data_IF_923849921642
#
_entry.id   IF_923849921642
#
_cell.length_a   1.000
_cell.length_b   1.000
_cell.length_c   1.000
_cell.angle_alpha   90.00
_cell.angle_beta   90.00
_cell.angle_gamma   90.00
#
_symmetry.space_group_name_H-M   'P 1'
#
loop_
_entity.id
_entity.type
_entity.pdbx_description
1 polymer ?
#
# COMPACT_ATOMS: atom_id res chain seq x y z
N UNK A 1 16.10 3.83 -8.15
CA UNK A 1 15.38 2.65 -9.72
C UNK A 1 15.16 1.06 -9.46
N UNK A 2 17.25 1.06 -8.68
CA UNK A 2 17.57 -0.69 -8.50
C UNK A 2 17.21 -0.72 -7.11
N UNK A 3 17.39 -0.13 -6.25
CA UNK A 3 17.27 -0.49 -4.80
C UNK A 3 16.02 -0.75 -4.48
N UNK A 4 15.20 0.33 -5.09
CA UNK A 4 13.55 -0.10 -5.41
C UNK A 4 13.24 -1.92 -5.14
N UNK A 5 13.33 -1.68 -6.60
CA UNK A 5 13.26 -3.55 -6.81
C UNK A 5 14.10 -4.19 -6.24
N UNK A 6 15.40 -4.33 -5.22
CA UNK A 6 15.39 -5.38 -4.57
C UNK A 6 14.38 -5.44 -3.37
N UNK A 7 13.89 -4.26 -3.08
CA UNK A 7 13.50 -4.45 -1.48
C UNK A 7 11.70 -4.95 -1.63
N UNK A 8 11.21 -5.30 -3.06
CA UNK A 8 10.06 -6.03 -3.29
C UNK A 8 10.61 -7.14 -4.00
N UNK A 9 11.57 -7.60 -4.27
CA UNK A 9 12.27 -9.17 -4.48
C UNK A 9 12.47 -9.49 -2.80
N UNK A 10 13.22 -8.67 -2.10
CA UNK A 10 13.62 -9.10 -0.93
C UNK A 10 12.01 -9.85 -0.39
N UNK A 11 11.22 -8.99 0.02
CA UNK A 11 10.02 -9.09 0.83
C UNK A 11 9.27 -10.35 0.14
N UNK A 12 9.63 -10.25 -1.26
CA UNK A 12 8.81 -11.71 -1.36
C UNK A 12 9.50 -13.07 -1.78
N UNK A 13 10.51 -12.53 -1.66
CA UNK A 13 11.74 -13.90 -1.07
C UNK A 13 11.45 -14.61 0.36
N UNK A 14 11.26 -13.60 1.47
CA UNK A 14 11.01 -14.01 2.74
C UNK A 14 9.73 -14.39 2.71
N UNK A 15 8.64 -14.59 2.18
CA UNK A 15 7.22 -14.80 2.12
C UNK A 15 7.40 -16.35 1.38
N UNK A 16 8.06 -16.40 0.45
CA UNK A 16 8.36 -18.28 -0.20
C UNK A 16 8.81 -19.37 0.83
N UNK A 17 10.17 -18.56 1.35
CA UNK A 17 10.83 -19.44 2.26
C UNK A 17 10.75 -19.60 3.77
N UNK A 18 9.41 -18.72 3.91
CA UNK A 18 9.01 -19.09 5.54
C UNK A 18 7.25 -20.08 5.47
N UNK A 19 7.59 -21.35 5.06
CA UNK A 19 6.38 -22.29 5.39
C UNK A 19 5.44 -21.32 6.44
N UNK A 20 4.83 -20.19 6.39
CA UNK A 20 3.83 -19.94 7.42
C UNK A 20 2.72 -19.98 6.85
N UNK A 21 1.97 -21.08 6.53
CA UNK A 21 0.67 -21.17 6.61
C UNK A 21 -0.14 -20.67 7.48
N UNK A 22 -0.12 -19.02 7.40
CA UNK A 22 -1.41 -18.08 8.06
C UNK A 22 -2.59 -17.89 7.29
N UNK A 23 -2.68 -18.73 6.76
CA UNK A 23 -4.29 -18.38 5.96
C UNK A 23 -4.89 -17.25 7.56
N UNK A 24 -4.59 -16.20 7.57
CA UNK A 24 -5.05 -15.39 8.55
C UNK A 24 -6.52 -15.16 8.15
N UNK A 25 -7.97 -15.23 8.79
CA UNK A 25 -8.85 -15.27 8.52
C UNK A 25 -9.63 -13.87 8.30
N UNK A 26 -10.15 -14.12 6.80
CA UNK A 26 -11.10 -12.46 6.81
C UNK A 26 -11.88 -11.63 7.57
N UNK A 27 -12.01 -12.86 8.69
CA UNK A 27 -12.75 -12.82 10.03
C UNK A 27 -11.67 -12.09 10.58
N UNK A 28 -10.83 -12.14 11.55
CA UNK A 28 -9.73 -12.10 11.64
C UNK A 28 -9.47 -10.75 11.62
N UNK A 29 -9.17 -10.29 10.00
CA UNK A 29 -8.82 -9.32 9.66
C UNK A 29 -9.67 -8.16 9.85
N UNK A 30 -11.15 -8.45 9.85
CA UNK A 30 -12.72 -7.49 10.35
C UNK A 30 -12.64 -7.21 11.48
N UNK A 31 -11.99 -8.23 12.58
CA UNK A 31 -11.97 -7.55 13.77
C UNK A 31 -11.08 -6.91 14.47
N UNK A 32 -9.52 -7.06 13.69
CA UNK A 32 -8.60 -6.24 14.14
C UNK A 32 -8.82 -4.46 13.47
N UNK A 33 -9.25 -4.87 12.09
CA UNK A 33 -9.94 -3.28 11.68
C UNK A 33 -10.89 -2.72 12.60
N UNK A 34 -11.97 -3.83 13.35
CA UNK A 34 -12.78 -3.12 13.57
C UNK A 34 -12.55 -2.39 15.38
N UNK A 35 -11.15 -2.72 15.77
CA UNK A 35 -10.62 -2.31 16.58
C UNK A 35 -9.93 -1.30 16.90
N UNK A 36 -10.06 -0.37 15.40
CA UNK A 36 -9.17 0.72 15.37
C UNK A 36 -10.52 1.79 15.48
N UNK A 37 -11.20 2.11 16.97
CA UNK A 37 -12.21 2.84 17.55
C UNK A 37 -11.76 3.86 17.22
N UNK A 38 -12.65 4.39 15.87
CA UNK A 38 -12.76 5.69 15.89
C UNK A 38 -13.63 6.30 17.39
N UNK A 39 -12.78 7.19 17.95
CA UNK A 39 -13.48 7.37 19.23
C UNK A 39 -14.61 8.33 19.30
N UNK A 40 -15.58 7.94 18.51
CA UNK A 40 -16.71 8.63 18.47
C UNK A 40 -18.24 7.55 18.05
N UNK A 41 -18.59 6.73 18.75
CA UNK A 41 -19.52 6.06 18.79
C UNK A 41 -20.64 5.91 17.75
N UNK A 42 -20.53 6.90 16.51
CA UNK A 42 -21.65 6.38 15.40
C UNK A 42 -20.94 5.87 14.04
N UNK A 43 -21.19 5.21 13.79
CA UNK A 43 -21.13 4.28 12.10
C UNK A 43 -21.93 5.43 11.24
N UNK A 44 -20.79 6.80 11.22
CA UNK A 44 -21.49 7.80 10.21
C UNK A 44 -20.99 7.42 8.81
N UNK A 45 -22.03 6.74 7.85
CA UNK A 45 -21.78 5.86 6.38
C UNK A 45 -22.10 7.29 6.18
N UNK A 46 -20.45 7.93 5.68
CA UNK A 46 -19.83 8.76 4.56
C UNK A 46 -20.06 8.33 3.81
N UNK A 47 -21.07 9.00 2.51
CA UNK A 47 -21.41 9.11 1.36
C UNK A 47 -20.49 10.27 0.54
N UNK A 48 -19.53 10.21 0.70
CA UNK A 48 -18.71 11.47 -0.14
C UNK A 48 -18.68 11.13 -1.33
N UNK A 49 -18.60 11.36 -3.01
CA UNK A 49 -18.38 11.45 -4.13
C UNK A 49 -16.73 10.49 -4.44
N UNK A 50 -16.66 9.40 -5.18
CA UNK A 50 -15.63 9.21 -5.93
C UNK A 50 -15.48 8.94 -7.46
N UNK A 51 -14.67 9.66 -8.11
CA UNK A 51 -14.22 9.99 -9.44
C UNK A 51 -13.42 9.48 -9.82
N UNK A 52 -13.32 9.32 -11.24
CA UNK A 52 -11.87 8.84 -12.61
C UNK A 52 -11.99 10.31 -13.40
N UNK A 53 -11.10 10.78 -13.95
CA UNK A 53 -10.64 10.31 -15.36
C UNK A 53 -10.08 9.30 -16.13
N UNK A 54 -10.68 8.91 -16.94
CA UNK A 54 -10.47 7.72 -17.73
C UNK A 54 -9.80 8.49 -18.95
N UNK A 55 -8.55 7.82 -19.23
CA UNK A 55 -7.32 8.63 -20.46
C UNK A 55 -7.72 7.63 -21.70
N UNK A 56 -8.41 6.05 -21.07
CA UNK A 56 -8.33 4.66 -22.37
C UNK A 56 -7.42 4.46 -22.52
N UNK A 57 -6.06 4.28 -21.52
CA UNK A 57 -5.02 3.96 -21.64
C UNK A 57 -4.38 2.95 -21.32
N UNK A 58 -5.54 2.19 -20.40
CA UNK A 58 -5.64 0.66 -19.90
C UNK A 58 -6.24 -0.50 -20.53
N UNK A 59 -6.05 -1.57 -20.52
CA UNK A 59 -6.86 -2.70 -21.27
C UNK A 59 -8.26 -2.38 -20.62
N UNK A 60 -9.13 -2.89 -20.74
CA UNK A 60 -10.36 -2.53 -20.68
C UNK A 60 -10.88 -3.69 -19.34
N UNK A 61 -10.17 -4.56 -20.20
CA UNK A 61 -10.56 -5.82 -19.02
C UNK A 61 -9.97 -6.10 -17.95
N UNK A 62 -8.58 -5.42 -17.75
CA UNK A 62 -8.19 -5.59 -16.50
C UNK A 62 -7.88 -4.01 -15.66
N UNK A 63 -8.36 -3.22 -16.50
CA UNK A 63 -8.01 -1.92 -15.56
C UNK A 63 -9.61 -1.84 -14.62
N UNK A 64 -9.08 -1.67 -13.02
CA UNK A 64 -9.49 -1.73 -11.65
C UNK A 64 -10.87 -0.61 -11.68
N UNK A 65 -10.35 0.95 -12.39
CA UNK A 65 -11.23 1.86 -12.10
C UNK A 65 -12.39 1.68 -13.14
N UNK A 66 -12.18 1.33 -14.56
CA UNK A 66 -13.43 0.90 -15.61
C UNK A 66 -14.58 -0.12 -14.45
N UNK A 67 -13.84 -1.06 -13.89
CA UNK A 67 -14.38 -2.02 -13.15
C UNK A 67 -15.10 -1.23 -12.04
N UNK A 68 -14.55 -0.56 -11.16
CA UNK A 68 -15.19 0.33 -10.16
C UNK A 68 -16.54 1.10 -11.07
N UNK A 69 -16.17 1.37 -12.16
CA UNK A 69 -17.23 2.18 -12.60
C UNK A 69 -18.50 1.41 -13.04
N UNK A 70 -18.32 0.45 -13.35
CA UNK A 70 -19.55 -0.91 -13.88
C UNK A 70 -20.25 -1.17 -12.66
N UNK A 71 -19.61 -1.24 -11.46
CA UNK A 71 -20.01 -1.40 -10.43
C UNK A 71 -20.66 -0.07 -9.25
N UNK A 72 -20.89 0.87 -10.63
CA UNK A 72 -21.79 2.66 -9.80
C UNK A 72 -20.85 2.69 -8.67
N UNK A 73 -19.57 2.37 -8.39
CA UNK A 73 -18.83 3.16 -7.21
C UNK A 73 -17.88 4.36 -7.57
N UNK A 74 -17.72 4.56 -8.60
CA UNK A 74 -17.12 5.89 -8.93
C UNK A 74 -17.50 6.39 -10.52
N UNK A 75 -17.80 8.02 -10.36
CA UNK A 75 -18.51 8.22 -11.31
C UNK A 75 -17.32 8.85 -12.72
N UNK A 76 -17.33 8.34 -14.20
CA UNK A 76 -16.21 8.93 -14.84
C UNK A 76 -16.34 10.54 -15.48
N UNK A 77 -15.54 11.27 -14.63
CA UNK A 77 -15.34 13.11 -15.30
C UNK A 77 -14.25 13.10 -16.79
N UNK A 78 -15.19 14.20 -17.60
CA UNK A 78 -14.85 14.53 -18.80
C UNK A 78 -13.71 15.47 -18.34
N UNK A 79 -12.90 15.27 -19.16
CA UNK A 79 -11.50 16.50 -19.66
C UNK A 79 -12.25 17.94 -19.41
N UNK A 80 -11.46 18.82 -18.50
CA UNK A 80 -11.81 19.74 -18.53
C UNK A 80 -12.93 19.97 -17.21
N UNK A 81 -13.38 19.29 -17.05
CA UNK A 81 -14.64 19.34 -15.72
C UNK A 81 -13.85 19.48 -14.53
N UNK A 82 -14.38 20.21 -14.03
CA UNK A 82 -13.58 20.83 -12.28
C UNK A 82 -13.81 19.82 -11.11
N UNK A 83 -13.22 18.98 -10.61
CA UNK A 83 -13.31 18.57 -8.97
C UNK A 83 -12.48 18.57 -7.95
N UNK A 84 -13.50 19.43 -7.07
CA UNK A 84 -13.32 20.02 -5.76
C UNK A 84 -12.74 19.21 -4.68
N UNK A 85 -12.84 17.94 -4.90
CA UNK A 85 -11.90 17.16 -3.51
C UNK A 85 -10.21 16.84 -3.63
N UNK A 86 -9.59 15.74 -3.09
CA UNK A 86 -8.61 15.81 -3.34
C UNK A 86 -8.60 14.74 -4.85
N UNK A 87 -7.23 14.58 -5.22
CA UNK A 87 -7.43 13.99 -6.94
C UNK A 87 -5.89 13.27 -6.76
N UNK A 88 -5.61 12.13 -6.89
CA UNK A 88 -4.45 11.23 -6.63
C UNK A 88 -3.88 11.49 -8.20
N UNK A 89 -2.48 12.03 -8.25
CA UNK A 89 -2.22 12.42 -9.76
C UNK A 89 -0.93 12.53 -9.02
N UNK A 90 0.11 11.86 -10.20
CA UNK A 90 1.43 11.74 -10.32
C UNK A 90 2.45 12.65 -10.03
N UNK A 91 1.71 14.12 -10.53
CA UNK A 91 2.15 15.26 -10.46
C UNK A 91 1.58 16.17 -9.53
N UNK A 92 1.37 15.45 -8.32
CA UNK A 92 1.14 16.40 -7.14
C UNK A 92 2.38 16.39 -6.38
N UNK A 93 2.22 17.54 -5.37
CA UNK A 93 3.24 18.33 -4.57
C UNK A 93 3.24 17.72 -3.22
N UNK A 94 1.91 17.38 -2.73
CA UNK A 94 1.81 17.21 -0.96
C UNK A 94 1.23 15.83 -1.07
N UNK A 95 1.53 15.60 -0.40
CA UNK A 95 1.66 13.73 -0.05
C UNK A 95 0.08 13.69 0.64
N UNK A 96 -1.15 12.93 0.68
CA UNK A 96 -2.13 12.48 1.42
C UNK A 96 -1.77 11.98 2.55
N UNK A 97 -2.84 12.64 3.67
CA UNK A 97 -2.56 12.74 5.16
C UNK A 97 -3.90 13.22 5.75
N UNK A 98 -3.83 12.64 7.22
CA UNK A 98 -4.86 12.56 7.86
C UNK A 98 -5.21 13.87 7.86
N UNK A 99 -4.66 15.37 7.53
CA UNK A 99 -5.35 16.88 7.54
C UNK A 99 -5.97 16.57 5.98
N UNK A 100 -6.51 15.88 5.00
CA UNK A 100 -7.33 15.94 4.02
C UNK A 100 -8.37 14.91 4.21
N UNK A 101 -8.59 14.88 5.41
CA UNK A 101 -10.05 14.29 5.75
C UNK A 101 -11.48 15.56 5.64
N UNK A 102 -11.02 16.16 5.65
CA UNK A 102 -12.63 17.23 5.88
C UNK A 102 -12.67 17.33 4.25
N UNK A 103 -11.79 17.32 3.43
CA UNK A 103 -11.55 17.40 1.64
C UNK A 103 -12.32 16.52 1.71
N UNK A 104 -12.14 15.23 1.73
CA UNK A 104 -12.32 14.03 1.08
C UNK A 104 -14.10 13.86 2.01
N UNK A 105 -14.60 14.06 3.32
CA UNK A 105 -16.25 14.70 3.67
C UNK A 105 -17.01 15.09 2.61
N UNK A 106 -16.34 16.48 2.55
CA UNK A 106 -17.00 17.33 1.62
C UNK A 106 -17.21 17.66 0.29
N UNK A 107 -16.11 16.94 -0.32
CA UNK A 107 -15.69 16.89 -1.31
C UNK A 107 -15.13 15.51 -2.26
N UNK A 108 -14.97 14.86 -1.94
CA UNK A 108 -14.68 13.23 -2.03
C UNK A 108 -13.21 13.31 -2.74
N UNK A 109 -13.04 11.77 -3.13
CA UNK A 109 -11.83 11.48 -4.21
C UNK A 109 -12.04 11.32 -5.54
N UNK A 110 -10.91 12.17 -6.29
CA UNK A 110 -10.60 11.31 -7.47
C UNK A 110 -9.23 11.15 -7.81
N UNK A 111 -9.19 9.77 -9.12
CA UNK A 111 -8.47 9.44 -9.72
C UNK A 111 -7.90 9.82 -11.12
N UNK A 112 -7.30 9.58 -11.19
CA UNK A 112 -6.30 9.68 -12.81
C UNK A 112 -6.12 8.13 -13.20
N UNK A 113 -7.18 7.46 -14.03
CA UNK A 113 -6.59 6.32 -14.45
C UNK A 113 -5.95 6.48 -15.99
N UNK A 114 -4.74 6.01 -15.69
CA UNK A 114 -3.45 6.45 -16.69
C UNK A 114 -3.04 4.96 -16.86
N UNK A 115 -1.61 4.88 -17.61
CA UNK A 115 -1.08 3.36 -17.99
C UNK A 115 0.44 4.41 -17.56
N UNK A 116 0.88 3.76 -16.19
CA UNK A 116 2.34 3.68 -16.05
C UNK A 116 3.35 3.89 -17.14
N UNK A 117 3.13 3.49 -18.34
CA UNK A 117 4.26 3.41 -19.22
C UNK A 117 3.68 4.71 -20.22
N UNK A 118 2.64 5.09 -19.96
CA UNK A 118 2.15 6.71 -20.77
C UNK A 118 1.88 7.54 -20.23
N UNK A 119 2.75 7.85 -18.75
CA UNK A 119 2.06 8.74 -18.34
C UNK A 119 2.68 10.37 -18.58
N UNK A 120 3.85 10.46 -19.49
CA UNK A 120 3.95 11.49 -19.95
C UNK A 120 3.43 11.92 -21.33
N UNK A 121 2.31 11.27 -21.73
CA UNK A 121 1.14 11.48 -23.18
C UNK A 121 0.03 12.12 -22.00
N UNK A 122 -0.30 12.05 -20.61
CA UNK A 122 -1.53 12.58 -19.72
C UNK A 122 -1.39 14.04 -19.86
N UNK A 123 -2.95 14.54 -20.22
CA UNK A 123 -2.93 15.78 -20.26
C UNK A 123 -3.11 16.25 -19.14
N UNK A 124 -2.60 16.46 -18.28
CA UNK A 124 -2.85 16.70 -16.74
C UNK A 124 -3.20 18.23 -16.44
N UNK A 125 -3.02 19.24 -17.02
CA UNK A 125 -3.37 20.62 -17.70
C UNK A 125 -4.48 20.80 -17.17
N UNK A 126 -5.43 19.63 -18.38
CA UNK A 126 -7.05 19.52 -18.40
C UNK A 126 -7.47 18.91 -17.39
N UNK A 127 -7.24 18.54 -16.44
CA UNK A 127 -7.46 18.39 -15.66
C UNK A 127 -7.65 19.10 -14.29
N UNK A 128 -8.42 19.82 -13.98
CA UNK A 128 -9.31 20.50 -13.53
C UNK A 128 -9.06 20.57 -11.42
N UNK A 129 -8.00 19.81 -11.45
CA UNK A 129 -7.82 19.48 -9.81
C UNK A 129 -7.82 20.36 -8.86
N UNK A 130 -8.57 20.53 -7.73
CA UNK A 130 -8.46 21.52 -6.25
C UNK A 130 -7.47 21.64 -5.54
N UNK A 131 -7.10 19.90 -5.48
CA UNK A 131 -5.96 19.85 -4.73
C UNK A 131 -5.63 18.24 -5.04
N UNK A 132 -4.32 18.60 -6.07
CA UNK A 132 -3.65 17.40 -6.57
C UNK A 132 -3.02 16.46 -4.73
N UNK A 133 -2.67 15.53 -4.93
CA UNK A 133 -2.00 15.10 -4.18
C UNK A 133 -1.70 13.68 -4.56
N UNK A 134 -0.05 13.15 -3.75
CA UNK A 134 0.84 12.54 -4.48
C UNK A 134 0.36 11.04 -3.06
N UNK A 135 0.22 9.65 -3.71
CA UNK A 135 0.22 8.88 -2.68
C UNK A 135 1.72 8.22 -1.82
N UNK A 136 1.92 7.84 -0.89
CA UNK A 136 3.36 7.40 -0.66
C UNK A 136 3.83 6.46 -0.58
N UNK A 137 4.61 6.00 -0.11
CA UNK A 137 5.23 4.63 -0.69
C UNK A 137 3.98 3.40 -0.23
N UNK A 138 3.78 3.03 -1.29
CA UNK A 138 2.99 1.73 -0.94
C UNK A 138 3.64 0.60 -1.84
N UNK A 139 3.40 -0.43 -2.02
CA UNK A 139 3.17 -2.01 -2.80
C UNK A 139 2.06 -2.46 -3.80
N UNK A 140 2.34 -2.28 -4.58
CA UNK A 140 1.16 -2.85 -5.54
C UNK A 140 0.79 -4.14 -5.16
N UNK A 141 -0.42 -4.70 -4.37
CA UNK A 141 -0.94 -6.40 -4.99
C UNK A 141 -1.52 -6.64 -6.15
N UNK A 142 -1.63 -5.46 -7.00
CA UNK A 142 -2.25 -5.89 -8.31
C UNK A 142 -1.70 -7.57 -9.43
N UNK A 143 -2.36 -7.42 -9.76
CA UNK A 143 -1.97 -8.43 -11.13
C UNK A 143 -0.68 -8.33 -11.48
N UNK A 144 -0.90 -7.33 -12.23
CA UNK A 144 -0.19 -6.23 -13.52
C UNK A 144 0.92 -5.91 -12.84
N UNK A 145 1.42 -5.51 -11.88
CA UNK A 145 2.66 -4.98 -10.66
C UNK A 145 2.74 -5.15 -9.37
N UNK A 146 2.34 -6.34 -9.30
CA UNK A 146 2.56 -6.84 -8.17
C UNK A 146 3.84 -6.64 -7.42
N UNK A 147 3.97 -6.20 -6.19
CA UNK A 147 5.39 -6.48 -5.73
C UNK A 147 6.15 -4.78 -5.96
N UNK A 148 5.32 -3.94 -6.88
CA UNK A 148 5.79 -3.20 -7.70
C UNK A 148 5.49 -1.63 -6.34
N UNK A 149 7.11 -0.80 -6.30
CA UNK A 149 6.36 0.36 -5.07
C UNK A 149 6.11 0.69 -6.16
N UNK A 150 5.04 1.56 -5.83
CA UNK A 150 4.65 3.09 -6.40
C UNK A 150 3.11 2.89 -7.76
N UNK A 151 3.66 1.30 -8.42
CA UNK A 151 2.67 1.08 -9.38
C UNK A 151 1.12 0.44 -8.84
N UNK A 152 0.55 1.30 -8.06
CA UNK A 152 -0.83 1.33 -7.55
C UNK A 152 -1.67 0.92 -8.85
N UNK A 153 -2.82 0.33 -9.08
CA UNK A 153 -4.20 0.37 -9.66
C UNK A 153 -5.08 1.49 -9.00
N UNK A 154 -5.77 1.75 -10.07
CA UNK A 154 -6.63 3.00 -9.30
C UNK A 154 -7.71 2.42 -8.14
N UNK A 155 -7.86 1.23 -8.12
CA UNK A 155 -8.73 1.00 -6.43
C UNK A 155 -8.13 0.66 -5.13
N UNK A 156 -6.34 0.65 -5.35
CA UNK A 156 -5.15 0.43 -4.53
C UNK A 156 -5.23 2.40 -4.19
N UNK A 157 -4.89 2.63 -5.37
CA UNK A 157 -4.78 4.47 -4.86
C UNK A 157 -6.22 4.43 -4.05
N UNK A 158 -7.25 4.97 -3.99
CA UNK A 158 -8.48 4.98 -3.73
C UNK A 158 -8.28 4.43 -2.63
N UNK A 159 -8.22 3.29 -2.24
CA UNK A 159 -8.19 2.49 -0.89
C UNK A 159 -7.30 2.93 -0.12
N UNK A 160 -5.58 3.50 -0.54
CA UNK A 160 -4.53 3.72 0.15
C UNK A 160 -5.39 5.30 0.59
N UNK A 161 -5.81 6.11 0.03
CA UNK A 161 -6.26 7.70 0.49
C UNK A 161 -7.27 7.29 1.44
N UNK A 162 -8.47 6.55 1.27
CA UNK A 162 -9.54 6.55 2.26
C UNK A 162 -8.75 5.68 3.94
N UNK A 163 -8.04 5.08 3.49
CA UNK A 163 -7.24 4.56 4.84
C UNK A 163 -6.41 5.69 5.40
N UNK A 164 -5.55 6.22 4.90
CA UNK A 164 -5.42 7.61 5.27
C UNK A 164 -5.64 8.34 6.02
N UNK A 165 -6.63 8.73 4.99
CA UNK A 165 -7.66 9.99 5.45
C UNK A 165 -8.56 9.42 6.70
N UNK A 166 -8.70 8.23 7.34
CA UNK A 166 -9.59 7.81 8.20
C UNK A 166 -11.02 7.39 7.83
N UNK A 167 -11.14 6.47 6.95
CA UNK A 167 -12.03 5.74 6.28
C UNK A 167 -11.45 4.15 5.49
N UNK A 168 -11.06 3.30 6.49
CA UNK A 168 -10.47 2.46 6.35
C UNK A 168 -11.72 1.19 5.98
N UNK A 169 -12.71 1.81 6.71
CA UNK A 169 -13.72 0.34 6.16
C UNK A 169 -14.30 0.59 4.79
N UNK A 170 -14.25 1.91 4.32
CA UNK A 170 -14.20 2.02 3.04
C UNK A 170 -13.71 1.60 2.17
N UNK A 171 -11.98 1.98 2.30
CA UNK A 171 -10.53 1.27 1.65
C UNK A 171 -11.24 0.05 1.79
N UNK A 172 -11.66 -1.26 2.28
CA UNK A 172 -12.46 -2.32 2.58
C UNK A 172 -13.50 -2.36 1.05
N UNK A 173 -14.14 -2.11 1.62
CA UNK A 173 -15.29 -2.03 0.68
C UNK A 173 -15.15 -2.02 -0.86
N UNK A 174 -14.50 -1.49 -1.11
CA UNK A 174 -13.63 -1.11 -2.58
C UNK A 174 -13.03 -2.05 -3.10
N UNK A 175 -11.78 -2.45 -1.78
CA UNK A 175 -11.09 -3.80 -2.33
C UNK A 175 -11.64 -5.63 -1.95
N UNK A 176 -12.48 -5.04 -1.18
CA UNK A 176 -13.39 -6.61 -1.78
C UNK A 176 -14.08 -6.81 -3.38
N UNK A 177 -14.32 -5.90 -4.05
CA UNK A 177 -14.57 -6.11 -5.35
C UNK A 177 -13.76 -6.80 -6.22
N UNK A 178 -12.45 -6.93 -5.40
CA UNK A 178 -11.11 -7.68 -5.71
C UNK A 178 -10.32 -9.10 -5.24
N UNK A 179 -10.38 -10.12 -5.88
CA UNK A 179 -10.06 -11.19 -5.23
C UNK A 179 -8.51 -10.72 -4.18
N UNK A 180 -7.91 -10.39 -5.00
CA UNK A 180 -6.69 -9.97 -4.64
C UNK A 180 -6.52 -8.78 -3.76
N UNK A 181 -8.06 -8.05 -3.70
CA UNK A 181 -7.89 -6.42 -2.86
C UNK A 181 -7.38 -6.56 -1.38
N UNK A 182 -7.65 -7.56 -0.30
CA UNK A 182 -7.36 -7.92 0.82
C UNK A 182 -5.60 -7.85 1.25
N UNK A 183 -5.01 -8.64 0.45
CA UNK A 183 -3.43 -8.83 -0.11
C UNK A 183 -3.32 -7.47 -0.14
N UNK A 184 -3.59 -5.98 -0.98
CA UNK A 184 -3.18 -4.92 -0.66
C UNK A 184 -2.78 -4.29 0.95
N UNK A 185 -3.56 -4.47 1.45
CA UNK A 185 -3.67 -4.35 2.98
C UNK A 185 -2.67 -4.62 3.67
N UNK A 186 -2.96 -6.19 3.61
CA UNK A 186 -2.03 -7.10 4.55
C UNK A 186 -0.18 -6.31 4.49
N UNK A 187 0.06 -6.57 3.10
CA UNK A 187 1.37 -6.09 2.46
C UNK A 187 1.18 -4.46 2.82
N UNK A 188 1.03 -3.95 3.17
CA UNK A 188 0.95 -2.13 3.01
C UNK A 188 0.61 -1.71 4.69
N UNK A 189 0.39 -2.85 5.49
CA UNK A 189 -0.70 -2.54 7.03
C UNK A 189 0.47 -1.47 8.16
N UNK A 190 1.80 -2.04 8.03
CA UNK A 190 2.70 -0.98 8.67
C UNK A 190 2.82 0.11 8.09
N UNK A 191 2.78 0.35 6.85
CA UNK A 191 2.68 1.49 6.17
C UNK A 191 1.70 2.54 6.29
N UNK A 192 0.45 1.72 6.72
CA UNK A 192 -0.36 2.61 5.98
C UNK A 192 -1.45 2.76 7.43
N UNK A 193 -0.67 2.45 8.13
CA UNK A 193 -0.81 2.84 10.04
C UNK A 193 -0.15 4.00 10.31
N UNK A 194 1.06 4.30 9.75
CA UNK A 194 1.97 4.72 10.39
C UNK A 194 1.74 6.13 9.42
N UNK A 195 0.97 6.01 8.27
CA UNK A 195 0.89 7.34 7.57
C UNK A 195 -0.76 7.59 8.13
N UNK A 196 -1.62 6.75 8.66
CA UNK A 196 -2.61 7.30 9.61
C UNK A 196 -2.60 7.58 10.56
N UNK A 197 -1.60 7.60 11.43
CA UNK A 197 -1.22 8.08 12.85
C UNK A 197 -0.35 9.96 12.13
N UNK A 198 0.12 9.86 11.36
CA UNK A 198 0.59 11.29 10.64
C UNK A 198 -0.96 12.58 11.32
N UNK A 199 -0.02 13.72 11.51
CA UNK A 199 -1.03 14.32 11.30
C UNK A 199 -1.71 15.28 10.23
N UNK A 200 -0.28 15.71 9.34
CA UNK A 200 -0.18 16.44 8.09
C UNK A 200 0.86 15.37 7.05
N UNK A 201 1.03 16.02 5.96
CA UNK A 201 1.58 15.91 4.68
C UNK A 201 2.92 15.75 5.12
N UNK A 202 3.72 16.80 5.81
CA UNK A 202 5.46 16.73 6.11
C UNK A 202 5.68 15.74 6.80
N UNK A 203 4.97 15.13 8.13
CA UNK A 203 4.66 13.86 8.84
C UNK A 203 4.57 12.57 7.82
N UNK A 204 4.23 12.27 7.21
CA UNK A 204 3.59 11.47 6.22
C UNK A 204 4.67 11.08 5.36
N UNK A 205 5.54 12.22 5.12
CA UNK A 205 6.88 12.62 3.70
C UNK A 205 7.98 11.75 4.88
N UNK A 206 7.68 12.42 6.19
CA UNK A 206 8.84 12.31 7.42
C UNK A 206 8.83 10.47 7.42
N UNK A 207 8.05 10.21 8.12
CA UNK A 207 7.55 8.41 8.16
C UNK A 207 7.81 7.67 7.06
N UNK A 208 7.45 8.29 5.84
CA UNK A 208 7.71 7.03 4.75
C UNK A 208 9.18 7.18 4.55
N UNK A 209 9.92 8.36 4.73
CA UNK A 209 11.62 8.26 4.34
C UNK A 209 12.09 7.52 5.46
N UNK A 210 11.99 7.60 6.39
CA UNK A 210 12.28 6.92 7.65
C UNK A 210 11.79 5.30 7.51
N UNK A 211 10.82 4.76 6.85
CA UNK A 211 10.61 3.39 6.93
C UNK A 211 11.27 3.09 5.58
N UNK A 212 11.65 4.07 4.81
CA UNK A 212 12.12 3.51 3.41
C UNK A 212 14.12 3.25 3.99
N UNK A 213 14.20 4.11 4.92
CA UNK A 213 15.48 3.83 5.15
C UNK A 213 15.84 2.25 6.18
N UNK A 214 14.72 2.18 7.07
CA UNK A 214 15.01 1.41 7.56
C UNK A 214 15.09 -0.29 6.91
N UNK A 215 13.88 -0.20 6.27
CA UNK A 215 13.96 -1.01 5.03
C UNK A 215 14.80 -1.66 3.81
N UNK A 216 15.97 -0.49 3.65
CA UNK A 216 17.48 -0.57 2.86
C UNK A 216 18.12 -1.34 3.61
N UNK A 217 18.29 -0.91 5.10
CA UNK A 217 19.25 -1.33 6.10
C UNK A 217 19.29 -2.71 6.46
N UNK A 218 17.98 -2.99 6.68
CA UNK A 218 17.12 -4.92 6.73
C UNK A 218 17.75 -5.34 5.40
N UNK A 219 17.21 -5.06 4.34
CA UNK A 219 17.77 -5.55 3.55
C UNK A 219 19.78 -5.51 2.95
N UNK A 220 20.35 -4.74 3.85
CA UNK A 220 21.72 -4.92 3.69
C UNK A 220 22.22 -6.07 4.80
N UNK A 221 21.83 -5.79 5.99
CA UNK A 221 22.35 -6.70 6.61
C UNK A 221 21.89 -7.96 6.94
N UNK A 222 20.86 -8.49 5.85
CA UNK A 222 20.20 -9.86 5.47
C UNK A 222 21.51 -10.51 4.07
N UNK A 223 21.41 -9.47 3.48
CA UNK A 223 22.68 -9.88 2.92
C UNK A 223 23.84 -10.20 2.99
N UNK A 224 24.51 -9.64 4.34
CA UNK A 224 26.07 -9.31 4.93
C UNK A 224 25.58 -10.81 5.62
N UNK A 225 24.73 -11.22 6.45
CA UNK A 225 24.16 -12.72 6.77
C UNK A 225 24.33 -14.08 5.59
N UNK A 226 23.95 -13.55 4.55
CA UNK A 226 24.24 -14.34 3.74
C UNK A 226 25.64 -14.91 3.38
N UNK A 227 26.55 -13.91 3.23
CA UNK A 227 27.57 -13.65 2.07
C UNK A 227 28.44 -13.77 3.55
N UNK A 228 28.42 -13.97 5.01
CA UNK A 228 29.10 -14.48 5.74
C UNK A 228 28.03 -15.12 6.94
N UNK A 229 27.79 -16.42 6.72
CA UNK A 229 27.47 -17.10 7.71
C UNK A 229 27.76 -16.75 8.92
N UNK A 230 27.41 -17.13 10.23
CA UNK A 230 27.97 -17.38 11.26
C UNK A 230 28.33 -18.69 11.22
N UNK A 231 29.86 -18.87 11.49
CA UNK A 231 30.98 -20.20 11.70
C UNK A 231 30.35 -20.77 12.61
N UNK A 232 29.69 -22.60 12.24
CA UNK A 232 29.32 -22.63 13.52
C UNK A 232 30.32 -23.16 14.45
N UNK A 233 30.13 -22.98 15.61
CA UNK A 233 31.11 -23.29 16.63
C UNK A 233 31.45 -24.94 16.54
N UNK A 234 32.16 -25.44 16.62
CA UNK A 234 33.07 -26.39 16.93
C UNK A 234 32.56 -26.80 18.22
N UNK A 235 31.51 -28.19 18.59
CA UNK A 235 31.69 -28.64 20.30
C UNK A 235 32.45 -29.23 19.79
N UNK A 236 33.42 -28.92 21.08
CA UNK A 236 34.69 -29.87 21.48
C UNK A 236 33.96 -31.37 22.51
N UNK A 237 33.80 -32.40 21.58
CA UNK A 237 33.43 -33.28 22.45
C UNK A 237 34.30 -34.10 23.34
N UNK A 238 35.10 -33.65 24.54
CA UNK A 238 35.98 -34.05 25.28
C UNK A 238 35.75 -35.80 25.31
N UNK A 239 35.80 -36.78 24.59
CA UNK A 239 36.09 -37.98 24.84
C UNK A 239 36.83 -38.58 26.30
N UNK A 240 36.29 -38.79 27.65
CA UNK A 240 37.29 -39.19 28.99
C UNK A 240 36.96 -40.39 28.86
N UNK A 241 38.27 -40.66 28.39
CA UNK A 241 38.93 -42.35 28.35
C UNK A 241 39.12 -43.11 29.91
N UNK A 242 37.88 -43.60 30.07
CA UNK A 242 38.03 -44.53 32.07
C UNK A 242 39.14 -45.71 31.28
N UNK A 243 40.03 -45.73 31.68
CA UNK A 243 40.39 -47.24 31.68
C UNK A 243 40.34 -47.87 32.65
N UNK A 244 39.82 -49.17 32.82
CA UNK A 244 39.73 -50.43 33.93
C UNK A 244 40.93 -51.08 33.93
N UNK A 245 41.68 -51.18 34.71
CA UNK A 245 42.52 -52.52 35.07
C UNK A 245 41.94 -53.13 35.67
N UNK A 246 41.96 -54.23 35.33
CA UNK A 246 41.88 -56.10 35.75
C UNK A 246 42.54 -56.20 37.29
N UNK A 247 42.09 -56.81 37.90
CA UNK A 247 42.50 -58.01 38.57
C UNK A 247 41.53 -59.11 38.54
#
# INVERSE_FOLDING_TARGET
KKTLKKLSEAKNKARKEGGISNEMNVNELAENFANIKTTDGKEENFNFPVAMWDLCQCDPKKCTGRKLARFGRIRTLRLKQKFNGIVLSPIGQVAVSPGDREIVVKHGVAVIDCSWARLEDAPFEQMKAAFPRLLPFLVAANPTNYGRPYKLSCVEALAASFYITGFPDKALEYLNNFSWGCTFLDINSDLLKAYAECQNSSEVVEVQNNLIEKFQTEAQNRKLEREFPPSASESDSEDENIGSSSN
#
